data_IF_906893656980
#
_entry.id   IF_906893656980
#
_cell.length_a   1.000
_cell.length_b   1.000
_cell.length_c   1.000
_cell.angle_alpha   90.00
_cell.angle_beta   90.00
_cell.angle_gamma   90.00
#
_symmetry.space_group_name_H-M   'P 1'
#
loop_
_entity.id
_entity.type
_entity.pdbx_description
1 polymer ?
#
# COMPACT_ATOMS: atom_id res chain seq x y z
N UNK A 1 -19.13 4.17 1.87
CA UNK A 1 -19.23 5.23 0.80
C UNK A 1 -18.66 3.63 -0.67
N UNK A 2 -19.47 4.34 -1.67
CA UNK A 2 -19.18 3.42 -2.55
C UNK A 2 -18.60 3.32 -3.24
N UNK A 3 -18.29 3.37 -4.71
CA UNK A 3 -16.76 2.73 -5.39
C UNK A 3 -16.60 3.73 -6.11
N UNK A 4 -17.49 4.71 -6.28
CA UNK A 4 -16.88 5.89 -6.89
C UNK A 4 -16.74 7.22 -5.92
N UNK A 5 -16.45 6.97 -4.62
CA UNK A 5 -15.74 8.15 -3.55
C UNK A 5 -14.79 7.02 -2.50
N UNK A 6 -13.87 7.93 -2.13
CA UNK A 6 -12.72 7.48 -1.05
C UNK A 6 -12.81 8.21 0.17
N UNK A 7 -12.51 7.56 1.07
CA UNK A 7 -12.47 8.10 2.34
C UNK A 7 -11.09 8.07 2.61
N UNK A 8 -10.19 9.34 2.07
CA UNK A 8 -8.28 9.64 2.68
C UNK A 8 -8.28 9.95 4.27
N UNK A 9 -7.60 9.15 4.69
CA UNK A 9 -7.06 9.48 6.24
C UNK A 9 -5.58 9.56 6.03
N UNK A 10 -5.48 11.00 6.40
CA UNK A 10 -3.48 11.53 6.46
C UNK A 10 -3.51 11.56 7.54
N UNK A 11 -2.31 12.23 8.12
CA UNK A 11 -2.05 12.17 9.62
C UNK A 11 -2.82 13.02 10.11
N UNK A 12 -2.61 14.21 10.18
CA UNK A 12 -3.49 15.67 10.56
C UNK A 12 -5.24 15.53 10.07
N UNK A 13 -5.78 14.83 8.87
CA UNK A 13 -7.09 15.31 8.05
C UNK A 13 -7.40 14.51 7.40
N UNK A 14 -8.73 13.95 7.54
CA UNK A 14 -9.37 13.01 6.84
C UNK A 14 -10.42 13.84 5.59
N UNK A 15 -10.67 12.58 4.50
CA UNK A 15 -11.26 13.86 3.10
C UNK A 15 -12.28 12.55 2.71
N UNK A 16 -13.38 13.20 1.93
CA UNK A 16 -13.91 12.47 1.24
C UNK A 16 -13.70 13.02 -0.48
N UNK A 17 -12.85 11.71 -1.16
CA UNK A 17 -13.04 12.38 -2.55
C UNK A 17 -13.52 11.72 -3.08
N UNK A 18 -14.22 12.15 -4.47
CA UNK A 18 -15.21 11.81 -5.38
C UNK A 18 -14.39 10.74 -6.64
N UNK A 19 -13.84 10.10 -5.87
CA UNK A 19 -12.39 9.34 -6.98
C UNK A 19 -12.50 7.59 -6.28
N UNK A 20 -12.64 6.86 -7.05
CA UNK A 20 -12.09 5.56 -5.87
C UNK A 20 -10.75 5.47 -5.85
N UNK A 21 -10.72 4.49 -4.34
CA UNK A 21 -9.01 4.52 -4.22
C UNK A 21 -8.25 4.07 -5.23
N UNK A 22 -8.15 3.50 -6.17
CA UNK A 22 -7.32 3.04 -7.58
C UNK A 22 -7.16 4.32 -7.86
N UNK A 23 -8.07 5.37 -8.67
CA UNK A 23 -8.08 6.45 -9.33
C UNK A 23 -6.37 7.34 -8.74
N UNK A 24 -7.10 7.37 -7.18
CA UNK A 24 -6.19 8.22 -6.30
C UNK A 24 -4.71 7.79 -6.72
N UNK A 25 -4.50 6.70 -6.07
CA UNK A 25 -3.21 5.79 -6.29
C UNK A 25 -2.71 5.75 -7.98
N UNK A 26 -3.65 5.69 -8.57
CA UNK A 26 -2.68 6.21 -10.17
C UNK A 26 -2.58 7.59 -10.53
N UNK A 27 -3.35 8.25 -9.76
CA UNK A 27 -3.14 9.88 -9.90
C UNK A 27 -1.24 10.21 -9.19
N UNK A 28 -1.53 9.40 -7.98
CA UNK A 28 -0.27 9.74 -6.88
C UNK A 28 0.95 9.10 -7.52
N UNK A 29 1.05 8.07 -8.70
CA UNK A 29 1.83 7.30 -9.25
C UNK A 29 2.56 8.42 -10.40
N UNK A 30 1.21 8.46 -11.07
CA UNK A 30 1.49 9.49 -12.16
C UNK A 30 2.41 11.25 -11.80
N UNK A 31 2.11 11.82 -10.54
CA UNK A 31 2.42 12.72 -9.65
C UNK A 31 3.86 12.69 -9.61
N UNK A 32 4.24 11.66 -9.38
CA UNK A 32 5.77 11.03 -8.72
C UNK A 32 6.28 10.61 -10.27
N UNK A 33 5.74 10.96 -11.26
CA UNK A 33 6.43 10.83 -12.22
C UNK A 33 6.77 8.91 -12.91
N UNK A 34 5.46 8.35 -12.64
CA UNK A 34 5.58 6.79 -12.92
C UNK A 34 3.99 6.57 -13.31
N UNK A 35 3.69 5.79 -13.23
CA UNK A 35 2.38 4.86 -13.63
C UNK A 35 1.92 3.56 -12.51
N UNK A 36 0.31 3.95 -12.46
CA UNK A 36 0.25 2.54 -11.66
C UNK A 36 0.55 1.17 -12.69
N UNK A 37 0.40 0.99 -13.81
CA UNK A 37 0.60 0.32 -14.52
C UNK A 37 2.13 -0.57 -14.73
N UNK A 38 2.83 1.13 -14.71
CA UNK A 38 4.25 0.21 -14.75
C UNK A 38 5.29 -0.25 -13.20
N UNK A 39 4.34 0.68 -11.95
CA UNK A 39 4.63 0.17 -10.60
C UNK A 39 4.22 -1.26 -10.46
N UNK A 40 3.10 -1.67 -10.99
CA UNK A 40 2.52 -3.02 -11.25
C UNK A 40 3.48 -4.14 -11.40
N UNK A 41 3.87 -3.59 -12.33
CA UNK A 41 4.67 -4.66 -13.67
C UNK A 41 6.52 -4.35 -12.66
N UNK A 42 7.23 -3.38 -12.31
CA UNK A 42 7.98 -3.54 -11.17
C UNK A 42 8.11 -4.36 -10.31
N UNK A 43 6.76 -4.25 -9.38
CA UNK A 43 6.42 -5.38 -8.65
C UNK A 43 6.48 -6.66 -8.77
N UNK A 44 5.75 -6.83 -10.16
CA UNK A 44 5.91 -8.61 -10.78
C UNK A 44 7.61 -9.05 -10.95
N UNK A 45 8.30 -8.10 -11.63
CA UNK A 45 9.65 -8.42 -11.52
C UNK A 45 10.34 -8.84 -10.39
N UNK A 46 10.30 -7.71 -9.62
CA UNK A 46 10.97 -8.08 -8.14
C UNK A 46 10.30 -9.37 -7.29
N UNK A 47 9.27 -9.32 -7.30
CA UNK A 47 8.42 -10.76 -6.44
C UNK A 47 7.80 -11.73 -6.94
N UNK A 48 7.98 -11.50 -8.33
CA UNK A 48 7.12 -12.71 -8.91
C UNK A 48 5.94 -12.34 -8.54
N UNK A 49 5.23 -11.21 -8.10
CA UNK A 49 3.54 -11.20 -7.62
C UNK A 49 2.64 -10.38 -8.69
N UNK A 50 1.52 -11.09 -8.91
CA UNK A 50 0.87 -10.63 -10.22
C UNK A 50 -0.85 -10.38 -9.36
N UNK A 51 -0.93 -10.34 -8.29
CA UNK A 51 -2.50 -10.27 -7.68
C UNK A 51 -1.65 -9.14 -6.08
N UNK A 52 -2.96 -8.50 -6.09
CA UNK A 52 -2.78 -7.94 -5.24
C UNK A 52 -1.52 -7.30 -4.46
N UNK A 53 -0.66 -6.71 -5.55
CA UNK A 53 0.79 -6.65 -5.80
C UNK A 53 0.61 -4.81 -4.86
N UNK A 54 1.89 -4.80 -4.19
CA UNK A 54 2.08 -3.69 -3.47
C UNK A 54 2.57 -2.60 -4.50
N UNK A 55 2.69 -1.82 -4.59
CA UNK A 55 2.86 -0.18 -5.33
C UNK A 55 3.93 0.54 -4.84
N UNK A 56 5.16 0.88 -5.05
CA UNK A 56 5.92 1.89 -5.03
C UNK A 56 5.56 3.17 -5.73
N UNK A 57 5.11 4.08 -5.07
CA UNK A 57 4.27 5.75 -5.33
C UNK A 57 5.62 6.14 -5.50
N UNK A 58 6.54 6.34 -4.56
CA UNK A 58 7.91 7.53 -4.82
C UNK A 58 8.90 6.53 -4.41
N UNK A 59 9.88 6.06 -5.01
CA UNK A 59 11.49 5.93 -4.44
C UNK A 59 11.89 6.40 -3.95
N UNK A 60 12.33 7.71 -3.95
CA UNK A 60 13.27 8.13 -2.77
C UNK A 60 12.58 8.55 -1.62
N UNK A 61 11.63 8.77 -1.10
CA UNK A 61 10.91 8.57 0.15
C UNK A 61 10.50 6.90 0.47
N UNK A 62 10.40 5.87 -0.73
CA UNK A 62 9.68 4.68 -0.46
C UNK A 62 8.61 4.59 0.29
N UNK A 63 7.67 5.52 -0.46
CA UNK A 63 6.44 5.48 -0.40
C UNK A 63 5.98 4.38 -1.08
N UNK A 64 5.22 3.50 -0.44
CA UNK A 64 5.15 1.46 -0.58
C UNK A 64 3.48 1.62 0.12
N UNK A 65 2.44 1.48 -1.00
CA UNK A 65 1.30 1.31 -0.66
C UNK A 65 0.53 0.05 -0.57
N UNK A 66 -0.35 -0.97 -0.08
CA UNK A 66 -0.10 -2.21 -0.60
C UNK A 66 -1.63 -2.25 -0.28
N UNK A 67 -2.76 -3.10 -0.97
CA UNK A 67 -4.16 -3.12 -0.96
C UNK A 67 -4.33 -4.22 0.22
N UNK A 68 -5.47 -4.25 0.13
CA UNK A 68 -5.76 -5.08 1.12
C UNK A 68 -6.57 -6.55 1.04
N UNK A 69 -6.88 -6.14 -0.24
CA UNK A 69 -8.02 -7.34 -0.84
C UNK A 69 -7.73 -6.86 -3.01
N UNK A 70 -7.96 -7.47 -3.69
CA UNK A 70 -7.98 -6.89 -5.33
C UNK A 70 -8.30 -5.90 -5.74
N UNK A 71 -7.40 -5.22 -6.36
CA UNK A 71 -7.21 -3.46 -6.33
C UNK A 71 -8.41 -3.00 -7.20
N UNK A 72 -9.13 -4.20 -7.60
CA UNK A 72 -10.90 -3.93 -8.38
C UNK A 72 -11.83 -4.19 -7.30
N UNK A 73 -11.44 -4.98 -6.05
CA UNK A 73 -12.92 -5.07 -5.19
C UNK A 73 -12.92 -3.06 -4.96
N UNK A 74 -14.27 -3.23 -4.75
CA UNK A 74 -14.86 -1.64 -4.14
C UNK A 74 -14.55 -1.41 -2.41
N UNK A 75 -14.52 -2.53 -1.95
CA UNK A 75 -13.68 -2.66 -0.46
C UNK A 75 -12.50 -2.70 -0.11
N UNK A 76 -11.76 -2.46 -1.36
CA UNK A 76 -10.23 -2.57 -1.49
C UNK A 76 -9.91 -1.36 0.03
N UNK A 77 -8.99 -1.09 0.55
CA UNK A 77 -8.58 -0.63 0.82
C UNK A 77 -6.71 -0.23 1.03
N UNK A 78 -5.99 1.08 0.56
CA UNK A 78 -4.73 0.81 0.88
C UNK A 78 -3.84 1.62 1.76
N UNK A 79 -3.27 0.73 1.80
CA UNK A 79 -2.14 1.10 3.50
C UNK A 79 -0.84 1.12 3.18
N UNK A 80 -0.37 2.85 3.30
CA UNK A 80 0.85 3.02 3.33
C UNK A 80 1.62 2.28 4.48
N UNK A 81 2.50 1.70 4.15
CA UNK A 81 3.19 0.53 5.09
C UNK A 81 4.16 1.38 5.81
N UNK A 82 4.93 2.83 5.78
CA UNK A 82 5.37 3.25 6.68
C UNK A 82 4.38 4.04 7.59
N UNK A 83 3.50 4.01 7.59
CA UNK A 83 2.49 4.67 8.62
C UNK A 83 2.00 3.60 9.47
N UNK A 84 2.02 2.46 9.48
CA UNK A 84 1.75 1.38 10.44
C UNK A 84 2.89 1.25 11.36
N UNK A 85 2.16 1.45 12.95
CA UNK A 85 2.82 1.25 13.82
C UNK A 85 2.43 -0.61 14.32
N UNK A 86 1.29 -0.88 14.28
CA UNK A 86 0.65 -1.87 15.05
C UNK A 86 -0.18 -2.44 14.17
N UNK A 87 -0.63 -3.88 14.54
CA UNK A 87 -1.89 -4.43 14.24
C UNK A 87 -2.00 -5.35 14.61
N UNK A 88 -3.29 -5.90 15.12
CA UNK A 88 -3.62 -7.22 16.38
C UNK A 88 -5.03 -7.43 15.86
N UNK A 89 -5.73 -8.99 16.30
CA UNK A 89 -6.57 -10.03 15.73
C UNK A 89 -7.68 -8.99 16.17
N UNK A 90 -9.00 -8.72 15.90
CA UNK A 90 -10.04 -8.70 16.34
C UNK A 90 -10.67 -10.07 16.88
N UNK A 91 -11.24 -10.73 15.51
CA UNK A 91 -11.88 -11.77 15.44
C UNK A 91 -11.78 -12.42 14.19
N UNK A 92 -11.70 -13.60 13.79
CA UNK A 92 -10.91 -14.61 12.55
C UNK A 92 -10.92 -13.80 11.23
N UNK A 93 -11.51 -12.87 11.07
CA UNK A 93 -12.46 -12.36 9.70
C UNK A 93 -11.71 -10.53 9.87
N UNK A 94 -11.36 -10.17 11.22
CA UNK A 94 -11.11 -8.57 11.12
C UNK A 94 -10.03 -8.70 11.86
N UNK A 95 -9.01 -7.55 11.45
CA UNK A 95 -8.07 -6.82 12.09
C UNK A 95 -8.12 -5.30 12.17
N UNK A 96 -7.38 -5.03 13.51
CA UNK A 96 -7.25 -3.45 14.19
C UNK A 96 -5.70 -3.02 13.19
N UNK A 97 -5.43 -2.27 12.62
CA UNK A 97 -4.30 -1.56 12.63
C UNK A 97 -4.33 -0.25 13.40
N UNK A 98 -3.31 -0.22 13.64
CA UNK A 98 -2.63 1.60 14.47
C UNK A 98 -1.72 1.80 13.51
N UNK A 99 -1.81 3.38 13.18
CA UNK A 99 -1.08 3.91 12.78
C UNK A 99 -0.34 4.78 13.56
N UNK A 100 0.66 5.50 13.29
CA UNK A 100 1.99 5.93 13.61
C UNK A 100 1.42 7.17 15.19
N UNK A 101 0.51 7.58 14.39
CA UNK A 101 -0.60 8.74 14.94
C UNK A 101 -1.32 8.94 15.91
N UNK A 102 -1.45 7.40 16.06
CA UNK A 102 -1.87 6.64 17.11
C UNK A 102 -3.80 6.63 16.51
N UNK A 103 -4.01 6.73 15.13
CA UNK A 103 -5.59 6.44 14.81
C UNK A 103 -5.81 5.15 14.34
N UNK A 104 -6.81 4.66 15.02
CA UNK A 104 -6.94 2.93 14.39
C UNK A 104 -7.94 2.94 13.69
N UNK A 105 -7.95 1.95 12.68
CA UNK A 105 -9.14 1.59 11.94
C UNK A 105 -9.06 -0.13 11.86
N UNK A 106 -10.13 -0.39 11.39
CA UNK A 106 -10.94 -1.87 11.43
C UNK A 106 -10.54 -2.08 10.19
N UNK A 107 -10.41 -3.74 9.97
CA UNK A 107 -10.20 -4.08 8.47
C UNK A 107 -11.10 -5.75 8.56
N UNK A 108 -11.87 -5.29 7.04
CA UNK A 108 -12.19 -6.90 6.91
C UNK A 108 -11.61 -8.03 6.32
N UNK A 109 -10.37 -7.84 7.20
CA UNK A 109 -9.51 -9.29 6.25
C UNK A 109 -8.91 -9.82 7.87
N UNK A 110 -8.55 -11.19 7.05
CA UNK A 110 -7.68 -11.77 8.66
C UNK A 110 -6.51 -11.36 8.89
N UNK A 111 -5.96 -11.54 10.17
CA UNK A 111 -4.78 -11.20 10.57
C UNK A 111 -3.57 -11.77 9.95
N UNK A 112 -3.69 -13.21 9.22
CA UNK A 112 -2.52 -13.66 8.59
C UNK A 112 -2.58 -13.16 7.20
N UNK A 113 -3.87 -12.95 6.38
CA UNK A 113 -4.13 -12.12 5.14
C UNK A 113 -3.62 -11.02 5.35
N UNK A 114 -3.34 -10.10 6.49
CA UNK A 114 -2.98 -8.19 6.50
C UNK A 114 -1.44 -8.89 6.80
N UNK A 115 -0.89 -9.75 7.43
CA UNK A 115 0.51 -10.12 7.54
C UNK A 115 1.01 -10.37 6.90
N UNK A 116 0.83 -11.43 5.45
CA UNK A 116 0.89 -11.51 4.29
C UNK A 116 1.61 -10.25 3.00
N UNK A 117 0.28 -9.18 3.19
CA UNK A 117 0.40 -8.11 2.33
C UNK A 117 1.52 -6.91 3.04
N UNK A 118 1.77 -6.99 4.59
CA UNK A 118 2.60 -6.49 4.94
C UNK A 118 4.23 -6.97 4.88
N UNK A 119 3.94 -8.33 5.10
CA UNK A 119 5.38 -9.44 4.18
C UNK A 119 5.97 -8.84 2.75
N UNK A 120 4.83 -8.56 1.48
CA UNK A 120 5.27 -8.58 0.13
C UNK A 120 5.54 -7.02 0.72
N UNK A 121 5.09 -6.03 0.96
CA UNK A 121 5.48 -4.62 0.80
C UNK A 121 6.52 -4.48 1.63
N UNK A 122 7.08 -5.19 2.40
CA UNK A 122 7.91 -4.88 3.16
C UNK A 122 9.69 -5.65 1.92
N UNK A 123 8.95 -6.65 1.88
CA UNK A 123 10.25 -6.97 0.93
C UNK A 123 10.49 -6.49 -0.60
N UNK A 124 9.36 -6.08 -0.64
CA UNK A 124 9.39 -5.28 -1.66
C UNK A 124 10.47 -3.50 -1.71
N UNK A 125 10.66 -3.49 -0.65
CA UNK A 125 11.03 -2.16 0.06
C UNK A 125 12.48 -2.64 0.21
N UNK A 126 12.47 -3.99 0.40
CA UNK A 126 14.49 -4.16 0.96
C UNK A 126 14.54 -4.51 -0.35
N UNK A 127 14.10 -5.27 -1.07
CA UNK A 127 14.78 -5.66 -2.50
C UNK A 127 15.06 -3.79 -3.13
N UNK A 128 14.13 -3.33 -3.28
CA UNK A 128 14.60 -1.69 -4.02
C UNK A 128 15.89 -1.26 -3.20
N UNK A 129 16.30 -1.62 -1.80
CA UNK A 129 16.84 -0.97 -0.89
C UNK A 129 18.31 -1.32 -1.56
N UNK A 130 18.58 -2.97 -1.16
CA UNK A 130 19.56 -3.76 -2.28
C UNK A 130 19.77 -2.78 -3.85
N UNK A 131 19.12 -2.60 -4.21
CA UNK A 131 19.15 -2.47 -5.54
C UNK A 131 20.29 -1.05 -6.04
N UNK A 132 18.93 -0.46 -4.96
CA UNK A 132 19.80 1.17 -4.74
C UNK A 132 21.13 0.90 -4.52
N UNK A 133 21.17 0.45 -3.33
CA UNK A 133 22.97 -0.07 -3.02
C UNK A 133 24.02 -0.35 -4.13
N UNK A 134 23.58 -1.45 -4.86
CA UNK A 134 24.38 -1.65 -5.92
C UNK A 134 24.77 -0.94 -6.96
N UNK A 135 23.66 -0.10 -6.92
CA UNK A 135 23.86 0.67 -7.98
C UNK A 135 25.03 1.82 -7.79
N UNK A 136 24.81 2.45 -6.64
CA UNK A 136 25.60 3.34 -5.94
C UNK A 136 27.37 2.64 -5.63
N UNK A 137 27.41 1.64 -5.63
CA UNK A 137 28.76 0.81 -5.23
C UNK A 137 28.99 0.57 -6.68
N UNK A 138 28.36 0.68 -8.35
CA UNK A 138 29.17 0.53 -9.25
C UNK A 138 29.40 1.62 -9.54
N UNK A 139 29.30 2.79 -9.45
CA UNK A 139 29.97 4.19 -9.72
C UNK A 139 30.71 4.58 -8.72
#
# INVERSE_FOLDING_TARGET
IDSETSRVIETEAEYIVNNPPLNILEYSCEYFGSSYEGRKEGTKKLLGITHKSPIVVEESRKIIFFPTTSAENEKCVWINLEKIDKYYKLDPKRTAIVFKNGDLIELDISYGSLTNQILRASRLKFLLDQRILKKENKI
#
